data_IF_144886560386
#
_entry.id   IF_144886560386
#
_cell.length_a   1.000
_cell.length_b   1.000
_cell.length_c   1.000
_cell.angle_alpha   90.00
_cell.angle_beta   90.00
_cell.angle_gamma   90.00
#
_symmetry.space_group_name_H-M   'P 1'
#
loop_
_entity.id
_entity.type
_entity.pdbx_description
1 polymer ?
#
# COMPACT_ATOMS: atom_id res chain seq x y z
N UNK A 1 10.93 8.71 13.92
CA UNK A 1 9.77 8.38 13.12
C UNK A 1 8.96 7.12 13.23
N UNK A 2 8.07 6.81 14.11
CA UNK A 2 7.70 5.32 13.66
C UNK A 2 7.71 5.23 12.41
N UNK A 3 8.01 3.85 11.83
CA UNK A 3 8.29 3.32 10.76
C UNK A 3 6.51 3.46 10.74
N UNK A 4 5.86 3.82 9.74
CA UNK A 4 4.10 3.45 9.64
C UNK A 4 4.20 1.86 9.36
N UNK A 5 2.95 1.04 10.09
CA UNK A 5 3.40 -0.10 10.31
C UNK A 5 2.59 -0.68 8.96
N UNK A 6 3.45 -1.49 8.28
CA UNK A 6 3.23 -2.02 6.95
C UNK A 6 1.10 -2.15 6.77
N UNK A 7 0.97 -2.80 7.76
CA UNK A 7 -0.48 -3.38 8.12
C UNK A 7 -1.02 -2.18 7.96
N UNK A 8 -0.86 -0.88 8.42
CA UNK A 8 -1.77 0.14 8.57
C UNK A 8 -1.50 0.93 7.07
N UNK A 9 -0.31 0.86 6.03
CA UNK A 9 -0.35 1.64 5.13
C UNK A 9 -1.25 0.75 4.14
N UNK A 10 -1.14 -0.58 4.03
CA UNK A 10 -2.61 -1.39 3.62
C UNK A 10 -3.75 -1.19 3.81
N UNK A 11 -3.91 -0.77 5.33
CA UNK A 11 -5.29 -0.56 5.56
C UNK A 11 -5.51 -1.88 6.08
N UNK A 12 -4.71 -2.81 6.81
CA UNK A 12 -5.12 -3.86 7.04
C UNK A 12 -4.86 -4.57 8.65
N UNK A 13 -5.50 -5.33 9.09
CA UNK A 13 -4.71 -6.16 10.52
C UNK A 13 -4.21 -6.58 10.85
N UNK A 14 -2.75 -6.79 11.61
CA UNK A 14 -1.60 -7.52 12.36
C UNK A 14 -2.52 -8.77 12.39
N UNK A 15 -2.01 -9.52 11.10
CA UNK A 15 -2.61 -10.93 11.21
C UNK A 15 -3.23 -11.38 9.93
N UNK A 16 -3.65 -9.95 9.18
CA UNK A 16 -4.62 -10.67 8.10
C UNK A 16 -3.50 -11.25 7.19
N UNK A 17 -3.92 -12.63 6.70
CA UNK A 17 -3.55 -13.73 5.37
C UNK A 17 -3.27 -13.11 4.46
N UNK A 18 -2.45 -13.58 3.46
CA UNK A 18 -1.50 -13.07 2.60
C UNK A 18 -2.49 -12.71 1.28
N UNK A 19 -3.88 -13.26 1.46
CA UNK A 19 -4.90 -12.92 0.20
C UNK A 19 -5.34 -12.01 0.84
N UNK A 20 -5.84 -11.83 2.10
CA UNK A 20 -6.46 -10.20 2.32
C UNK A 20 -5.04 -8.91 2.05
N UNK A 21 -3.78 -9.65 2.60
CA UNK A 21 -2.83 -8.33 2.00
C UNK A 21 -3.10 -8.37 0.83
N UNK A 22 -2.63 -9.20 0.07
CA UNK A 22 -2.82 -8.77 -1.49
C UNK A 22 -3.99 -8.52 -2.14
N UNK A 23 -5.39 -8.23 -1.40
CA UNK A 23 -6.44 -7.58 -2.24
C UNK A 23 -5.98 -6.11 -1.44
N UNK A 24 -5.77 -5.98 -0.55
CA UNK A 24 -5.64 -4.39 0.40
C UNK A 24 -4.44 -4.07 -0.55
N UNK A 25 -3.53 -4.67 -0.79
CA UNK A 25 -2.50 -3.77 -1.90
C UNK A 25 -2.96 -3.41 -3.27
N UNK A 26 -4.02 -4.49 -4.15
CA UNK A 26 -4.32 -4.24 -5.13
C UNK A 26 -5.20 -2.82 -5.53
N UNK A 27 -5.88 -2.98 -4.21
CA UNK A 27 -6.82 -1.81 -4.08
C UNK A 27 -6.22 -0.42 -3.77
N UNK A 28 -5.18 -0.25 -2.77
CA UNK A 28 -4.29 0.91 -2.60
C UNK A 28 -3.41 1.09 -3.75
N UNK A 29 -3.20 0.16 -4.67
CA UNK A 29 -2.32 0.16 -5.78
C UNK A 29 -3.11 1.06 -7.16
N UNK A 30 -4.59 0.59 -7.55
CA UNK A 30 -5.09 1.15 -7.94
C UNK A 30 -5.88 2.42 -7.72
N UNK A 31 -6.03 2.58 -6.50
CA UNK A 31 -6.40 4.08 -5.83
C UNK A 31 -5.11 5.26 -6.23
N UNK A 32 -3.77 4.66 -6.13
CA UNK A 32 -2.59 5.80 -6.53
C UNK A 32 -1.64 5.29 -7.45
N UNK A 33 -2.27 4.69 -8.06
CA UNK A 33 -1.83 4.08 -9.78
C UNK A 33 -1.45 5.83 -10.47
N UNK A 34 -0.10 5.63 -11.12
CA UNK A 34 0.16 6.67 -11.72
C UNK A 34 -0.44 6.89 -12.84
N UNK A 35 -0.68 6.05 -13.46
CA UNK A 35 -2.35 6.23 -14.57
C UNK A 35 -3.39 6.98 -14.37
N UNK A 36 -4.01 6.91 -12.79
CA UNK A 36 -4.79 7.39 -12.66
C UNK A 36 -4.35 8.74 -11.57
N UNK A 37 -3.56 8.86 -11.38
CA UNK A 37 -3.00 10.05 -10.45
C UNK A 37 -1.52 10.48 -11.26
N UNK A 38 -2.02 10.98 -12.33
CA UNK A 38 -0.35 11.67 -13.14
C UNK A 38 0.26 12.68 -12.36
N UNK A 39 1.41 13.13 -12.48
CA UNK A 39 2.28 13.72 -11.61
C UNK A 39 2.25 14.24 -10.36
N UNK A 40 0.88 13.57 -9.53
CA UNK A 40 1.07 13.39 -8.08
C UNK A 40 2.19 12.61 -7.45
N UNK A 41 3.01 13.69 -6.62
CA UNK A 41 4.24 12.95 -6.01
C UNK A 41 3.38 12.24 -4.73
N UNK A 42 2.53 12.72 -4.23
CA UNK A 42 1.90 11.77 -3.05
C UNK A 42 1.48 10.49 -3.15
N UNK A 43 1.10 10.39 -4.50
CA UNK A 43 0.22 8.72 -4.95
C UNK A 43 1.62 8.45 -5.47
N UNK A 44 2.62 9.06 -6.28
CA UNK A 44 4.01 7.68 -6.30
C UNK A 44 4.17 7.68 -4.87
N UNK A 45 4.35 8.35 -3.84
CA UNK A 45 5.07 7.73 -2.29
C UNK A 45 4.51 6.61 -1.49
N UNK A 46 2.89 7.12 -1.71
CA UNK A 46 1.53 6.22 -0.69
C UNK A 46 1.84 4.78 -1.86
N UNK A 47 1.94 4.46 -3.35
CA UNK A 47 2.22 3.32 -4.21
C UNK A 47 3.39 2.59 -4.09
N UNK A 48 4.25 3.69 -3.90
CA UNK A 48 5.70 2.78 -3.00
C UNK A 48 5.63 2.37 -1.83
N UNK A 49 5.16 3.21 -0.80
CA UNK A 49 4.87 2.53 0.36
C UNK A 49 3.95 1.18 0.47
N UNK A 50 3.39 1.30 0.13
CA UNK A 50 2.25 0.37 -0.27
C UNK A 50 2.57 -0.69 -0.89
N UNK A 51 3.60 -1.15 -2.17
CA UNK A 51 4.79 -1.97 -2.73
C UNK A 51 5.39 -2.58 -1.60
N UNK A 52 6.28 -1.96 -0.86
CA UNK A 52 7.35 -2.05 0.43
C UNK A 52 6.67 -2.67 1.28
N UNK A 53 5.27 -2.57 1.62
CA UNK A 53 4.09 -3.30 2.29
C UNK A 53 4.02 -4.52 2.27
N UNK A 54 3.61 -4.61 0.78
CA UNK A 54 3.17 -5.84 0.23
C UNK A 54 4.43 -7.18 0.24
N UNK A 55 5.62 -6.25 -0.57
CA UNK A 55 7.18 -7.28 -0.41
C UNK A 55 7.20 -7.66 0.76
N UNK A 56 6.85 -7.48 2.11
CA UNK A 56 7.56 -7.25 3.16
C UNK A 56 6.65 -8.61 4.05
N UNK A 57 5.34 -8.38 4.13
CA UNK A 57 4.26 -8.96 4.97
C UNK A 57 4.02 -10.28 4.16
#
# INVERSE_FOLDING_TARGET
>A
MAKRDYYDILGTSKGSSQDEIKKAYRKVALKYHPDRNPDNKEAEDKFKEAAEAYDVL
#
